data_IF_413752900117
#
_entry.id   IF_413752900117
#
_cell.length_a   1.000
_cell.length_b   1.000
_cell.length_c   1.000
_cell.angle_alpha   90.00
_cell.angle_beta   90.00
_cell.angle_gamma   90.00
#
_symmetry.space_group_name_H-M   'P 1'
#
loop_
_entity.id
_entity.type
_entity.pdbx_description
1 polymer ?
#
# COMPACT_ATOMS: atom_id res chain seq x y z
N UNK A 1 -7.63 8.44 1.08
CA UNK A 1 -6.90 8.29 2.29
C UNK A 1 -7.24 7.11 3.17
N UNK A 2 -7.68 7.22 4.08
CA UNK A 2 -8.44 6.54 5.59
C UNK A 2 -9.15 5.35 5.10
N UNK A 3 -9.85 5.06 3.68
CA UNK A 3 -10.33 3.95 2.98
C UNK A 3 -9.48 3.47 2.18
N UNK A 4 -8.58 3.84 1.62
CA UNK A 4 -7.29 3.77 1.10
C UNK A 4 -6.11 2.42 2.60
N UNK A 5 -6.15 3.38 3.73
CA UNK A 5 -4.95 3.04 4.11
C UNK A 5 -5.56 1.16 5.16
N UNK A 6 -7.07 1.82 5.28
CA UNK A 6 -7.80 0.40 5.71
C UNK A 6 -8.47 -0.79 4.88
N UNK A 7 -7.83 -0.41 3.46
CA UNK A 7 -8.08 -1.66 2.45
C UNK A 7 -6.65 -2.32 2.36
N UNK A 8 -5.90 -1.65 2.38
CA UNK A 8 -3.96 -1.64 1.91
C UNK A 8 -3.82 -2.68 3.29
N UNK A 9 -3.78 -2.24 4.40
CA UNK A 9 -3.07 -2.41 5.78
C UNK A 9 -3.98 -2.78 6.82
N UNK A 10 -3.69 -4.21 7.66
CA UNK A 10 -4.68 -4.15 8.46
C UNK A 10 -4.63 -3.13 10.03
N UNK A 11 -5.37 -2.75 10.18
CA UNK A 11 -5.59 -1.48 11.24
C UNK A 11 -5.52 -2.55 12.58
N UNK A 12 -5.35 -3.14 13.23
CA UNK A 12 -4.41 -3.55 14.17
C UNK A 12 -2.72 -3.87 13.63
N UNK A 13 -2.21 -3.21 12.87
CA UNK A 13 -0.61 -3.18 12.93
C UNK A 13 0.03 -1.80 13.38
N UNK A 14 1.06 -1.87 14.15
CA UNK A 14 1.77 -0.71 14.52
C UNK A 14 1.43 0.90 14.19
N UNK A 15 0.98 1.61 14.95
CA UNK A 15 0.61 3.17 14.22
C UNK A 15 1.84 3.71 13.33
N UNK A 16 3.16 3.79 13.42
CA UNK A 16 3.88 4.42 12.54
C UNK A 16 3.80 3.26 11.10
N UNK A 17 3.32 2.04 11.23
CA UNK A 17 3.15 1.21 10.23
C UNK A 17 2.39 1.99 9.15
N UNK A 18 0.90 2.27 10.07
CA UNK A 18 -0.01 2.89 9.43
C UNK A 18 0.02 4.13 8.97
N UNK A 19 0.97 5.16 9.28
CA UNK A 19 2.04 6.38 8.92
C UNK A 19 2.51 5.69 7.64
N UNK A 20 3.97 5.06 8.04
CA UNK A 20 4.81 4.81 6.57
C UNK A 20 3.39 4.39 5.16
N UNK A 21 2.72 3.53 5.46
CA UNK A 21 1.47 3.39 4.72
C UNK A 21 0.45 4.33 3.73
N UNK A 22 0.07 5.39 4.85
CA UNK A 22 -0.16 7.03 4.49
C UNK A 22 0.36 7.30 3.98
N UNK A 23 1.96 7.52 4.16
CA UNK A 23 2.73 8.37 3.43
C UNK A 23 3.42 7.10 1.46
N UNK A 24 2.71 5.91 1.59
CA UNK A 24 2.95 5.39 0.52
C UNK A 24 1.98 5.88 -0.62
N UNK A 25 0.84 5.43 0.58
CA UNK A 25 -0.36 5.75 -0.34
C UNK A 25 -0.53 7.12 -1.25
N UNK A 26 -0.57 7.93 -0.35
CA UNK A 26 -0.43 9.52 -1.04
C UNK A 26 0.72 9.77 -1.78
N UNK A 27 1.67 9.29 -1.76
CA UNK A 27 2.55 9.07 -2.72
C UNK A 27 2.08 8.81 -4.20
N UNK A 28 1.77 8.00 -4.41
CA UNK A 28 1.56 6.64 -5.27
C UNK A 28 -0.18 8.01 -6.03
N UNK A 29 -0.85 8.02 -5.31
CA UNK A 29 -2.34 8.66 -5.40
C UNK A 29 -1.60 9.86 -6.57
N UNK A 30 -0.59 11.09 -6.17
CA UNK A 30 -0.15 12.26 -6.27
C UNK A 30 0.45 11.43 -7.37
N UNK A 31 1.48 10.86 -7.64
CA UNK A 31 2.13 10.47 -8.96
C UNK A 31 1.03 10.06 -10.13
N UNK A 32 0.13 9.67 -9.87
CA UNK A 32 -0.80 8.98 -10.80
C UNK A 32 -1.63 10.39 -11.44
N UNK A 33 -2.22 11.27 -10.67
CA UNK A 33 -2.97 11.93 -10.71
C UNK A 33 -2.37 13.31 -11.65
N UNK A 34 -1.06 13.56 -11.23
CA UNK A 34 -0.20 14.17 -11.94
C UNK A 34 0.26 13.42 -13.61
N UNK A 35 0.49 12.41 -13.60
CA UNK A 35 0.66 11.47 -14.90
C UNK A 35 -0.54 11.93 -15.96
N UNK A 36 -1.70 12.67 -15.30
CA UNK A 36 -2.66 12.77 -16.83
C UNK A 36 -3.65 11.58 -17.17
N UNK A 37 -3.24 10.20 -16.28
CA UNK A 37 -3.85 9.09 -16.75
C UNK A 37 -5.17 9.43 -16.36
N UNK A 38 -6.34 9.25 -17.30
CA UNK A 38 -7.63 9.09 -16.71
C UNK A 38 -7.63 7.28 -16.87
N UNK A 39 -9.08 7.31 -16.01
CA UNK A 39 -9.59 6.23 -15.11
C UNK A 39 -10.93 6.04 -15.72
N UNK A 40 -11.94 5.35 -16.01
CA UNK A 40 -13.23 5.20 -16.29
C UNK A 40 -14.06 5.67 -15.45
N UNK A 41 -15.05 7.31 -15.99
CA UNK A 41 -15.57 8.08 -15.73
C UNK A 41 -14.97 9.53 -15.78
N UNK A 42 -13.68 9.44 -16.13
CA UNK A 42 -12.95 10.87 -16.26
C UNK A 42 -12.07 10.83 -14.82
N UNK A 43 -12.21 9.64 -13.68
CA UNK A 43 -11.26 9.61 -12.89
C UNK A 43 -9.70 9.68 -12.93
N UNK A 44 -9.03 10.33 -11.66
CA UNK A 44 -7.67 10.33 -11.88
C UNK A 44 -7.13 9.04 -11.22
N UNK A 45 -8.08 8.17 -10.11
CA UNK A 45 -7.51 7.04 -9.80
C UNK A 45 -9.18 5.94 -9.71
N UNK A 46 -8.65 5.21 -9.80
CA UNK A 46 -9.66 4.11 -9.48
C UNK A 46 -9.42 2.98 -8.34
N UNK A 47 -9.76 2.33 -8.04
CA UNK A 47 -10.35 1.47 -6.65
C UNK A 47 -9.64 -0.49 -6.89
N UNK A 48 -9.29 -0.02 -8.09
CA UNK A 48 -9.30 -1.59 -8.28
C UNK A 48 -7.67 -1.89 -8.42
N UNK A 49 -7.03 -2.49 -7.77
CA UNK A 49 -6.44 -2.88 -7.20
C UNK A 49 -4.87 -3.48 -8.27
N UNK A 50 -5.59 -3.58 -9.75
CA UNK A 50 -4.65 -3.74 -10.84
C UNK A 50 -4.17 -2.78 -12.06
N UNK A 51 -5.06 -1.59 -11.13
CA UNK A 51 -4.55 -0.69 -11.99
C UNK A 51 -4.16 0.91 -11.14
N UNK A 52 -4.16 0.60 -9.64
CA UNK A 52 -4.27 1.26 -8.47
C UNK A 52 -3.81 0.88 -7.63
N UNK A 53 -4.81 1.48 -6.55
CA UNK A 53 -4.61 0.69 -5.34
C UNK A 53 -6.04 0.38 -4.34
N UNK A 54 -5.62 -0.04 -3.57
CA UNK A 54 -7.13 -0.91 -2.76
C UNK A 54 -7.92 0.01 -2.48
N UNK A 55 -9.13 0.24 -1.97
CA UNK A 55 -10.21 1.22 -1.49
C UNK A 55 -11.48 0.25 -0.76
N UNK A 56 -11.78 0.89 0.65
CA UNK A 56 -12.82 0.62 0.89
C UNK A 56 -13.80 2.38 1.72
N UNK A 57 -14.84 1.51 1.25
CA UNK A 57 -15.55 2.87 1.60
C UNK A 57 -15.77 2.90 3.73
N UNK A 58 -15.26 4.02 3.90
CA UNK A 58 -15.78 3.58 5.64
C UNK A 58 -16.65 3.12 6.18
N UNK A 59 -17.90 3.27 5.75
CA UNK A 59 -19.30 2.85 6.17
C UNK A 59 -19.40 1.09 5.53
N UNK A 60 -18.42 0.63 5.13
CA UNK A 60 -18.29 -0.69 4.90
C UNK A 60 -17.14 -1.48 5.39
N UNK A 61 -15.87 -0.45 6.04
CA UNK A 61 -15.02 -1.09 6.91
C UNK A 61 -15.22 -1.77 7.92
N UNK A 62 -14.86 -3.29 8.01
CA UNK A 62 -14.68 -4.14 9.00
C UNK A 62 -15.98 -4.05 9.87
N UNK A 63 -17.62 -4.05 9.72
CA UNK A 63 -18.81 -4.00 9.65
C UNK A 63 -19.21 -5.49 10.76
N UNK A 64 -18.72 -6.08 11.33
CA UNK A 64 -18.80 -7.00 11.81
C UNK A 64 -17.57 -7.43 13.17
N UNK A 65 -16.24 -5.92 13.12
CA UNK A 65 -15.84 -6.04 13.80
C UNK A 65 -15.72 -5.58 15.36
N UNK A 66 -16.22 -5.74 16.69
CA UNK A 66 -16.83 -4.70 17.34
C UNK A 66 -15.52 -3.06 17.60
N UNK A 67 -14.24 -3.76 17.22
CA UNK A 67 -13.50 -2.72 17.73
C UNK A 67 -13.15 -1.48 16.53
N UNK A 68 -13.78 -1.76 15.71
CA UNK A 68 -14.34 -1.14 14.28
C UNK A 68 -14.13 0.25 13.86
N UNK A 69 -14.60 1.48 15.40
CA UNK A 69 -14.53 2.29 15.45
C UNK A 69 -13.46 3.06 15.96
N UNK A 70 -12.63 2.08 16.92
CA UNK A 70 -11.19 2.22 17.70
C UNK A 70 -10.07 2.12 16.44
N UNK A 71 -10.44 1.17 15.34
CA UNK A 71 -9.64 0.80 14.85
C UNK A 71 -9.51 1.87 13.55
N UNK A 72 -10.69 2.27 13.27
CA UNK A 72 -10.76 3.76 12.58
C UNK A 72 -10.17 4.78 13.13
N UNK A 73 -10.24 5.27 14.28
CA UNK A 73 -9.61 6.09 14.84
C UNK A 73 -7.81 5.96 14.70
N UNK A 74 -7.73 4.92 14.93
CA UNK A 74 -6.16 4.76 14.53
C UNK A 74 -5.29 5.21 13.14
N UNK A 75 -6.22 4.71 12.16
CA UNK A 75 -6.16 4.85 10.63
C UNK A 75 -6.29 6.46 10.68
N UNK A 76 -7.30 6.85 11.09
CA UNK A 76 -7.71 8.31 11.08
C UNK A 76 -6.44 9.59 11.16
N UNK A 77 -6.18 8.45 12.68
CA UNK A 77 -4.42 9.54 13.24
C UNK A 77 -3.54 9.43 12.59
N UNK A 78 -2.94 8.37 11.68
CA UNK A 78 -1.98 8.08 11.18
C UNK A 78 -2.53 8.79 10.01
N UNK A 79 -3.25 8.62 8.86
CA UNK A 79 -3.44 9.80 7.85
C UNK A 79 -3.28 11.22 8.25
N UNK A 80 -3.72 11.61 9.32
CA UNK A 80 -4.22 12.58 9.79
C UNK A 80 -2.44 13.42 10.02
N UNK A 81 -1.86 12.29 10.75
CA UNK A 81 -0.19 12.41 11.41
C UNK A 81 0.93 12.57 10.29
N UNK A 82 0.07 12.32 9.18
CA UNK A 82 0.92 12.42 7.96
C UNK A 82 0.57 13.24 7.03
N UNK A 83 -0.22 14.75 7.08
CA UNK A 83 -0.83 15.10 6.72
C UNK A 83 0.12 15.95 5.27
N UNK A 84 -0.20 15.98 4.13
CA UNK A 84 0.73 16.43 2.86
C UNK A 84 2.00 16.07 2.99
N UNK A 85 2.40 14.40 3.48
CA UNK A 85 3.90 14.41 3.32
C UNK A 85 3.86 13.15 2.22
N UNK A 86 5.00 13.01 1.37
CA UNK A 86 5.03 12.40 0.19
C UNK A 86 6.54 12.20 0.19
N UNK A 87 6.57 10.90 -0.32
CA UNK A 87 7.94 11.03 -0.84
C UNK A 87 8.36 11.46 -2.55
N UNK A 88 9.81 11.95 -2.18
CA UNK A 88 10.02 12.82 -3.27
C UNK A 88 11.81 11.79 -3.74
N UNK A 89 12.32 11.54 -5.01
CA UNK A 89 12.85 11.61 -5.34
C UNK A 89 13.87 12.53 -6.71
N UNK A 90 14.63 13.34 -6.44
CA UNK A 90 15.25 14.17 -7.44
C UNK A 90 13.51 15.27 -7.62
N UNK A 91 13.10 15.76 -6.83
CA UNK A 91 12.04 16.95 -6.49
C UNK A 91 10.60 16.54 -7.16
N UNK A 92 11.01 15.11 -7.42
CA UNK A 92 9.19 13.99 -8.18
C UNK A 92 9.14 13.28 -7.30
N UNK A 93 7.52 13.24 -7.23
CA UNK A 93 6.92 12.10 -6.48
C UNK A 93 7.91 10.62 -6.92
N UNK A 94 8.22 9.99 -6.58
CA UNK A 94 8.42 8.31 -6.20
C UNK A 94 7.55 7.28 -6.60
N UNK A 95 7.81 6.21 -7.46
CA UNK A 95 6.48 5.19 -7.41
C UNK A 95 6.82 4.25 -6.06
N UNK A 96 5.65 4.90 -5.16
CA UNK A 96 5.93 4.30 -3.71
C UNK A 96 5.63 2.78 -3.80
N UNK A 97 6.03 1.72 -4.28
CA UNK A 97 5.20 0.63 -4.05
C UNK A 97 5.25 -0.10 -2.98
N UNK A 98 3.74 -0.67 -3.00
CA UNK A 98 4.68 -1.62 -1.40
C UNK A 98 3.85 -3.10 -1.88
N UNK A 99 4.28 -4.22 -1.06
CA UNK A 99 3.60 -5.53 -0.95
C UNK A 99 3.83 -5.81 0.69
N UNK A 100 2.43 -6.72 0.64
CA UNK A 100 2.05 -7.39 1.81
C UNK A 100 3.43 -8.23 2.69
N UNK A 101 4.60 -9.17 2.11
CA UNK A 101 4.97 -9.71 2.53
C UNK A 101 5.83 -10.03 1.40
N UNK A 102 7.50 -10.14 1.65
CA UNK A 102 8.40 -9.89 0.27
C UNK A 102 9.65 -10.96 0.47
N UNK A 103 9.37 -11.92 1.67
CA UNK A 103 9.87 -13.20 1.26
C UNK A 103 11.65 -13.28 1.46
N UNK A 104 11.88 -12.24 2.75
CA UNK A 104 13.41 -12.05 3.04
C UNK A 104 14.17 -10.63 2.31
N UNK A 105 13.53 -10.50 1.30
CA UNK A 105 14.34 -9.19 0.77
C UNK A 105 13.15 -8.22 0.03
N UNK A 106 13.46 -6.98 -0.63
CA UNK A 106 12.64 -6.26 -1.38
C UNK A 106 13.19 -6.78 -2.72
N UNK A 107 12.22 -6.62 -3.89
CA UNK A 107 12.59 -6.60 -4.75
C UNK A 107 13.27 -5.21 -6.21
N UNK A 108 14.70 -5.62 -7.21
CA UNK A 108 14.46 -4.46 -8.27
C UNK A 108 13.52 -4.26 -8.74
N UNK A 109 13.37 -3.40 -9.44
CA UNK A 109 12.32 -2.60 -10.41
C UNK A 109 12.90 -3.52 -11.64
N UNK A 110 14.07 -3.77 -11.65
CA UNK A 110 14.73 -4.14 -13.38
C UNK A 110 14.59 -5.95 -13.19
N UNK A 111 14.17 -6.85 -11.95
CA UNK A 111 13.82 -8.02 -12.21
C UNK A 111 12.30 -8.01 -12.45
N UNK A 112 11.63 -7.17 -11.93
CA UNK A 112 10.19 -6.64 -11.91
C UNK A 112 9.71 -6.53 -13.12
N UNK A 113 9.56 -5.35 -13.74
CA UNK A 113 9.09 -4.36 -14.96
C UNK A 113 10.85 -3.96 -15.97
N UNK A 114 11.33 -4.76 -16.02
CA UNK A 114 12.40 -4.67 -16.77
C UNK A 114 13.85 -3.42 -16.92
N UNK A 115 13.08 -2.73 -15.88
CA UNK A 115 14.07 -1.14 -15.84
C UNK A 115 14.17 -0.73 -14.72
N UNK A 116 15.29 -0.59 -14.56
CA UNK A 116 16.12 0.14 -13.19
C UNK A 116 15.58 1.58 -12.79
N UNK A 117 15.15 1.03 -11.17
CA UNK A 117 14.48 2.74 -10.50
C UNK A 117 15.69 3.10 -9.35
N UNK A 118 16.27 3.70 -9.68
CA UNK A 118 17.24 4.16 -8.38
C UNK A 118 16.69 3.98 -6.85
N UNK A 119 15.67 4.44 -6.39
CA UNK A 119 15.05 4.41 -5.16
C UNK A 119 14.36 2.70 -4.88
N UNK A 120 14.22 2.20 -6.34
CA UNK A 120 13.79 0.54 -5.82
C UNK A 120 14.59 -0.39 -6.09
N UNK A 121 15.26 -0.59 -4.98
CA UNK A 121 16.56 -1.48 -4.84
C UNK A 121 15.99 -2.80 -4.23
N UNK A 122 16.97 -3.62 -4.13
CA UNK A 122 16.58 -4.83 -3.40
C UNK A 122 17.50 -4.93 -1.69
N UNK A 123 16.85 -4.84 -0.91
CA UNK A 123 17.13 -4.14 1.05
C UNK A 123 16.33 -5.44 1.57
N UNK A 124 17.46 -5.97 2.22
CA UNK A 124 17.32 -7.60 3.11
C UNK A 124 16.38 -6.80 3.99
N UNK A 125 14.82 -7.77 4.79
CA UNK A 125 14.02 -7.33 5.24
C UNK A 125 14.10 -8.06 6.49
N UNK A 126 14.48 -8.57 7.31
CA UNK A 126 14.71 -9.29 8.33
C UNK A 126 13.18 -9.93 9.33
N UNK A 127 12.18 -9.05 9.16
CA UNK A 127 10.76 -9.09 9.99
C UNK A 127 9.76 -9.60 8.96
N UNK A 128 10.05 -9.64 7.72
CA UNK A 128 9.04 -10.40 7.21
C UNK A 128 8.60 -11.94 7.16
N UNK A 129 9.80 -12.67 8.05
CA UNK A 129 10.28 -13.96 8.37
C UNK A 129 8.71 -14.14 9.50
N UNK A 130 8.34 -13.12 10.50
CA UNK A 130 7.31 -13.01 11.22
C UNK A 130 5.57 -12.98 10.60
N UNK A 131 5.72 -12.75 9.38
CA UNK A 131 4.43 -13.03 8.35
C UNK A 131 3.56 -14.21 8.60
N UNK A 132 2.70 -14.27 8.75
CA UNK A 132 2.13 -15.59 8.15
C UNK A 132 1.53 -15.96 6.98
N UNK A 133 2.02 -14.83 6.03
CA UNK A 133 1.90 -14.92 4.66
C UNK A 133 3.45 -15.41 4.23
N UNK A 134 4.57 -15.52 5.08
CA UNK A 134 6.12 -15.36 4.12
C UNK A 134 5.97 -16.66 3.73
N UNK A 135 5.18 -17.81 4.09
CA UNK A 135 5.38 -18.95 3.33
C UNK A 135 4.04 -19.18 3.01
N UNK A 136 3.49 -20.19 2.63
CA UNK A 136 2.39 -21.16 1.31
C UNK A 136 2.45 -22.30 0.46
N UNK A 137 2.05 -23.05 1.19
CA UNK A 137 1.96 -24.15 0.46
C UNK A 137 0.69 -24.42 -0.39
N UNK A 138 1.34 -24.90 -1.90
CA UNK A 138 -0.49 -24.93 -2.48
C UNK A 138 -0.40 -26.35 -3.42
N UNK A 139 -0.96 -27.57 -2.84
CA UNK A 139 -0.87 -28.64 -3.68
C UNK A 139 -2.11 -28.71 -4.82
N UNK A 140 -1.48 -29.02 -5.96
CA UNK A 140 -2.25 -29.32 -7.66
C UNK A 140 -2.09 -30.68 -7.32
N UNK A 141 -3.28 -30.93 -7.89
CA UNK A 141 -3.57 -32.86 -8.47
C UNK A 141 -3.31 -32.40 -9.70
N UNK A 142 -3.36 -33.33 -10.52
CA UNK A 142 -3.96 -33.34 -11.84
C UNK A 142 -5.06 -34.27 -12.11
N UNK A 143 -6.10 -33.85 -12.44
CA UNK A 143 -7.72 -34.20 -12.70
C UNK A 143 -7.42 -34.07 -14.08
#
# INVERSE_FOLDING_TARGET
MIGTVAAEMPASFEIEALKAQAVCARTYAVKKIISNKSYPNGADLSDDVTTCQAFVLVSKFAPANPDRDELLIKIEKAVKATRGEILLFDSQPIDALYCSTCGGSTESASAVWGSSISYLQPVKCEDCIKSPHYKQETVLSND
#
